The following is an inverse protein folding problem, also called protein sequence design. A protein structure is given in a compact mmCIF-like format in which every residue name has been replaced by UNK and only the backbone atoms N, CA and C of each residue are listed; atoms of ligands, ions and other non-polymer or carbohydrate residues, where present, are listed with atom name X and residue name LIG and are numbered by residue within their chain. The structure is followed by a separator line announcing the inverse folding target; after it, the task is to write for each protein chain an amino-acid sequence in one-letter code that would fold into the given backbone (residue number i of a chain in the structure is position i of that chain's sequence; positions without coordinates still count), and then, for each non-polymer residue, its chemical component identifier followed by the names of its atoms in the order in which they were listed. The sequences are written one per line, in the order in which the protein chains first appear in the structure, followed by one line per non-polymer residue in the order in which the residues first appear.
data_IF_425572167242
#
_entry.id   IF_425572167242
#
_cell.length_a   1.000
_cell.length_b   1.000
_cell.length_c   1.000
_cell.angle_alpha   90.00
_cell.angle_beta   90.00
_cell.angle_gamma   90.00
#
_symmetry.space_group_name_H-M   'P 1'
#
loop_
_entity.id
_entity.type
_entity.pdbx_description
1 polymer ?
#
# COMPACT_ATOMS: atom_id res chain seq x y z
N UNK A 1 -7.27 37.59 -85.65
CA UNK A 1 -6.31 36.79 -86.75
C UNK A 1 -4.54 36.60 -86.01
N UNK A 2 -4.35 35.19 -85.94
CA UNK A 2 -3.28 34.25 -86.00
C UNK A 2 -1.86 34.94 -86.05
N UNK A 3 -0.86 34.75 -85.60
CA UNK A 3 -0.16 33.31 -85.09
C UNK A 3 1.01 33.37 -84.37
N UNK A 4 1.31 32.16 -83.56
CA UNK A 4 2.65 31.51 -83.25
C UNK A 4 3.81 32.63 -83.71
N UNK A 5 4.57 31.76 -83.30
CA UNK A 5 5.70 31.17 -81.75
C UNK A 5 7.04 31.17 -81.68
N UNK A 6 8.18 31.47 -80.72
CA UNK A 6 8.89 30.20 -80.89
C UNK A 6 10.07 31.06 -79.40
N UNK A 7 10.61 29.98 -78.77
CA UNK A 7 11.36 29.59 -77.89
C UNK A 7 12.75 29.84 -77.90
N UNK A 8 13.31 30.97 -76.38
CA UNK A 8 14.40 30.12 -76.28
C UNK A 8 14.70 29.74 -74.77
N UNK A 9 15.46 28.94 -74.35
CA UNK A 9 15.48 28.63 -73.18
C UNK A 9 16.92 28.37 -72.64
N UNK A 10 17.00 29.22 -70.95
CA UNK A 10 18.17 28.83 -69.85
C UNK A 10 19.33 29.46 -70.11
N UNK A 11 19.60 30.24 -68.92
CA UNK A 11 20.71 29.67 -67.83
C UNK A 11 20.34 30.51 -66.46
N UNK A 12 20.86 29.35 -64.96
CA UNK A 12 20.33 30.03 -64.06
C UNK A 12 21.57 30.43 -63.52
N UNK A 13 21.20 31.07 -62.41
CA UNK A 13 21.71 31.65 -61.19
C UNK A 13 21.02 31.81 -60.01
N UNK A 14 21.29 30.99 -58.79
CA UNK A 14 21.01 30.66 -57.64
C UNK A 14 21.27 32.11 -56.80
N UNK A 15 21.02 33.10 -55.83
CA UNK A 15 20.95 32.51 -54.46
C UNK A 15 20.33 33.65 -53.71
N UNK A 16 20.04 33.50 -52.12
CA UNK A 16 19.04 33.94 -51.48
C UNK A 16 18.21 35.30 -50.76
N UNK A 17 17.42 35.22 -50.45
CA UNK A 17 16.64 36.08 -49.68
C UNK A 17 16.68 35.88 -48.04
N UNK A 18 16.95 37.14 -47.56
CA UNK A 18 16.97 37.54 -46.16
C UNK A 18 16.04 36.94 -45.46
N UNK A 19 15.87 36.13 -44.42
CA UNK A 19 15.34 35.53 -42.68
C UNK A 19 15.16 36.78 -41.96
N UNK A 20 13.84 36.97 -41.65
CA UNK A 20 13.44 38.06 -40.78
C UNK A 20 12.72 36.90 -38.92
N UNK A 21 13.45 37.60 -38.30
CA UNK A 21 12.76 37.13 -36.94
C UNK A 21 11.82 36.89 -36.92
N UNK A 22 11.83 35.39 -35.27
CA UNK A 22 10.72 35.12 -34.82
C UNK A 22 11.56 34.14 -34.04
N UNK A 23 10.87 34.46 -32.23
CA UNK A 23 10.98 33.31 -31.44
C UNK A 23 12.35 32.67 -31.00
N UNK A 24 12.31 32.89 -29.53
CA UNK A 24 13.16 32.08 -28.57
C UNK A 24 12.54 30.91 -27.99
N UNK A 25 13.07 30.19 -28.21
CA UNK A 25 13.10 28.80 -27.02
C UNK A 25 12.89 28.95 -25.52
N UNK A 26 12.33 28.60 -24.94
CA UNK A 26 12.46 28.54 -23.25
C UNK A 26 13.39 27.14 -23.13
N UNK A 27 14.22 27.65 -22.03
CA UNK A 27 14.84 26.64 -21.76
C UNK A 27 14.84 25.21 -20.66
N UNK A 28 15.19 24.24 -21.36
CA UNK A 28 15.28 22.51 -20.52
C UNK A 28 15.82 22.65 -19.48
N UNK A 29 15.13 22.15 -18.16
CA UNK A 29 15.92 21.88 -16.90
C UNK A 29 16.31 20.84 -16.78
N UNK A 30 17.81 20.83 -16.33
CA UNK A 30 18.21 19.66 -16.45
C UNK A 30 18.26 18.85 -15.20
N UNK A 31 18.39 17.71 -14.70
CA UNK A 31 17.95 16.64 -13.48
C UNK A 31 19.31 17.44 -12.53
N UNK A 32 18.58 17.33 -11.41
CA UNK A 32 19.11 17.67 -10.01
C UNK A 32 20.63 16.70 -9.50
N UNK A 33 21.27 16.75 -9.22
CA UNK A 33 22.88 16.28 -8.83
C UNK A 33 22.27 16.52 -7.04
N UNK A 34 22.09 15.03 -6.36
CA UNK A 34 22.41 14.84 -5.73
C UNK A 34 22.77 13.42 -5.29
N UNK A 35 24.51 13.32 -5.94
CA UNK A 35 25.46 11.88 -5.23
C UNK A 35 26.37 12.58 -5.03
N UNK A 36 26.78 12.84 -3.93
CA UNK A 36 27.70 12.76 -3.04
C UNK A 36 27.74 13.01 -1.03
N UNK A 37 27.43 11.71 -0.69
CA UNK A 37 27.96 12.26 0.79
C UNK A 37 27.84 10.96 1.78
N UNK A 38 28.66 9.59 1.71
CA UNK A 38 29.04 8.81 2.41
C UNK A 38 30.15 8.08 1.77
N UNK A 39 31.13 8.72 2.58
CA UNK A 39 32.62 7.95 2.54
C UNK A 39 32.66 7.94 4.12
N UNK A 40 33.13 6.54 4.69
CA UNK A 40 33.71 6.45 5.77
C UNK A 40 33.10 6.22 6.94
N UNK A 41 33.04 4.55 7.40
CA UNK A 41 33.32 4.19 9.35
C UNK A 41 33.38 2.76 8.91
N UNK A 42 34.71 2.18 8.69
CA UNK A 42 34.91 0.93 9.28
C UNK A 42 35.04 0.76 11.13
N UNK A 43 34.24 -0.01 11.21
CA UNK A 43 34.28 -0.76 13.00
C UNK A 43 35.55 -1.47 13.60
N UNK A 44 36.22 -0.47 14.30
CA UNK A 44 37.13 -1.09 15.22
C UNK A 44 37.01 -2.83 15.83
N UNK A 45 37.48 -3.35 16.16
CA UNK A 45 37.51 -4.64 16.73
C UNK A 45 38.24 -4.44 17.98
N UNK A 46 37.70 -4.95 18.85
CA UNK A 46 38.31 -5.22 20.42
C UNK A 46 37.40 -6.12 20.86
N UNK A 47 38.60 -7.56 21.52
CA UNK A 47 38.44 -8.73 22.00
C UNK A 47 38.18 -9.23 23.18
N UNK A 48 37.65 -10.24 23.36
CA UNK A 48 37.72 -11.20 24.17
C UNK A 48 37.65 -10.84 25.62
N UNK A 49 36.66 -11.90 26.25
CA UNK A 49 36.67 -12.67 27.72
C UNK A 49 37.03 -12.31 29.06
N UNK A 50 36.01 -12.46 29.66
CA UNK A 50 36.53 -13.85 30.69
C UNK A 50 34.88 -14.13 31.48
N UNK A 51 34.53 -15.38 31.91
CA UNK A 51 33.78 -15.86 32.50
C UNK A 51 34.24 -16.61 33.70
N UNK A 52 33.93 -17.25 34.56
CA UNK A 52 33.53 -16.32 35.91
C UNK A 52 33.90 -16.75 37.27
N UNK A 53 33.08 -16.28 38.64
CA UNK A 53 33.45 -16.77 39.76
C UNK A 53 32.38 -17.13 40.72
N UNK A 54 32.24 -17.94 40.80
CA UNK A 54 31.06 -18.55 42.08
C UNK A 54 31.93 -18.00 43.59
N UNK A 55 31.01 -17.64 44.30
CA UNK A 55 31.14 -17.83 45.35
C UNK A 55 29.78 -18.00 46.32
N UNK A 56 29.42 -19.76 46.87
CA UNK A 56 28.54 -19.73 47.75
C UNK A 56 28.35 -18.87 49.82
N UNK A 57 27.49 -17.83 49.94
CA UNK A 57 27.06 -18.65 51.50
C UNK A 57 25.70 -18.92 51.79
N UNK A 58 25.80 -19.98 52.76
CA UNK A 58 24.26 -20.01 52.88
C UNK A 58 23.80 -19.27 54.02
N UNK A 59 22.80 -18.87 54.12
CA UNK A 59 22.62 -18.38 55.67
C UNK A 59 21.25 -18.70 55.93
N UNK A 60 20.85 -19.50 56.89
CA UNK A 60 19.97 -20.05 57.93
C UNK A 60 18.96 -18.78 58.14
N UNK A 61 17.35 -19.12 58.14
CA UNK A 61 16.52 -17.88 58.99
C UNK A 61 15.13 -19.03 59.24
N UNK A 62 15.50 -18.79 60.56
CA UNK A 62 14.32 -19.45 61.56
C UNK A 62 12.52 -19.26 60.80
N UNK A 63 12.27 -20.21 61.09
CA UNK A 63 10.75 -20.69 60.75
C UNK A 63 9.89 -20.12 61.82
N UNK A 64 9.09 -19.34 61.62
CA UNK A 64 7.91 -19.05 62.22
C UNK A 64 6.61 -19.53 61.59
N UNK A 65 5.42 -19.93 62.89
CA UNK A 65 4.27 -21.41 62.14
C UNK A 65 3.21 -20.52 61.67
N UNK A 66 2.81 -21.08 60.70
CA UNK A 66 1.49 -20.42 59.35
C UNK A 66 0.50 -20.24 60.44
N UNK A 67 -0.69 -19.65 59.44
CA UNK A 67 -2.01 -19.59 60.24
C UNK A 67 -2.65 -21.13 59.02
N UNK A 68 -3.23 -21.82 59.50
CA UNK A 68 -4.47 -22.63 59.30
C UNK A 68 -4.96 -22.34 58.07
N UNK A 69 -4.76 -22.77 57.32
CA UNK A 69 -5.85 -22.99 55.91
C UNK A 69 -6.86 -23.48 55.93
N UNK A 70 -8.10 -22.82 55.87
CA UNK A 70 -9.59 -23.58 55.51
C UNK A 70 -9.67 -24.52 54.19
N UNK A 71 -10.53 -25.22 54.20
CA UNK A 71 -10.40 -25.87 52.69
C UNK A 71 -11.13 -24.97 51.68
N UNK A 72 -10.57 -24.68 50.74
CA UNK A 72 -11.03 -23.85 49.58
C UNK A 72 -12.16 -25.02 48.66
N UNK A 73 -13.54 -24.51 48.67
CA UNK A 73 -14.06 -24.70 47.71
C UNK A 73 -13.86 -24.78 46.32
N UNK A 74 -13.68 -25.53 45.68
CA UNK A 74 -13.44 -25.95 44.14
C UNK A 74 -14.78 -24.98 43.43
N UNK A 75 -14.22 -23.96 43.13
CA UNK A 75 -15.53 -23.39 41.66
C UNK A 75 -14.92 -23.89 40.96
N UNK A 76 -15.95 -24.71 40.50
CA UNK A 76 -16.03 -24.94 39.20
C UNK A 76 -15.87 -23.94 38.06
N UNK A 77 -14.85 -24.36 37.31
CA UNK A 77 -14.76 -23.13 35.93
C UNK A 77 -15.74 -24.28 35.11
N UNK A 78 -16.76 -22.77 34.56
CA UNK A 78 -17.46 -22.91 33.34
C UNK A 78 -17.38 -23.02 32.62
N UNK A 79 -17.16 -23.93 31.91
CA UNK A 79 -16.63 -24.16 30.02
C UNK A 79 -17.29 -22.85 29.31
N UNK A 80 -16.68 -22.20 28.95
CA UNK A 80 -16.42 -20.79 28.45
C UNK A 80 -16.84 -21.36 26.76
N UNK A 81 -18.17 -21.44 26.56
CA UNK A 81 -18.13 -21.40 25.17
C UNK A 81 -16.43 -21.22 24.00
N UNK A 82 -16.49 -21.73 23.05
CA UNK A 82 -14.64 -21.44 22.65
C UNK A 82 -15.16 -19.91 21.92
N UNK A 83 -13.96 -19.35 21.86
CA UNK A 83 -13.69 -17.78 21.64
C UNK A 83 -14.30 -17.91 19.90
N UNK A 84 -15.53 -17.57 19.71
CA UNK A 84 -14.82 -16.91 17.78
C UNK A 84 -14.03 -16.38 17.79
N UNK A 85 -12.97 -16.81 16.87
CA UNK A 85 -11.71 -16.34 16.59
C UNK A 85 -11.94 -15.03 15.58
N UNK A 86 -11.53 -14.20 15.94
CA UNK A 86 -11.46 -13.04 14.89
C UNK A 86 -11.88 -13.14 13.54
N UNK A 87 -12.61 -12.37 12.58
CA UNK A 87 -12.51 -12.69 11.10
C UNK A 87 -11.45 -12.26 10.52
N UNK A 88 -10.30 -12.72 9.68
CA UNK A 88 -8.76 -12.20 8.87
C UNK A 88 -9.35 -11.40 7.99
N UNK A 89 -8.75 -10.19 7.91
CA UNK A 89 -8.75 -9.71 7.02
C UNK A 89 -7.09 -8.70 6.12
N UNK A 90 -7.03 -8.73 4.68
CA UNK A 90 -6.68 -8.08 3.71
C UNK A 90 -7.06 -7.13 3.22
N UNK A 91 -6.39 -5.82 2.95
CA UNK A 91 -6.28 -4.48 2.26
C UNK A 91 -5.26 -4.83 1.12
N UNK A 92 -5.76 -4.25 -0.05
CA UNK A 92 -4.72 -4.53 -1.19
C UNK A 92 -5.46 -3.31 -1.80
N UNK A 93 -4.16 -2.78 -1.48
CA UNK A 93 -3.64 -1.69 -2.31
C UNK A 93 -3.42 -1.76 -4.16
N UNK A 94 -4.20 -0.91 -4.47
CA UNK A 94 -4.12 -0.96 -6.30
C UNK A 94 -3.61 0.80 -6.57
N UNK A 95 -2.62 1.09 -6.54
CA UNK A 95 -2.58 2.34 -6.74
C UNK A 95 -2.68 2.75 -8.00
N UNK A 96 -3.16 4.04 -7.49
CA UNK A 96 -3.97 4.95 -9.51
C UNK A 96 -4.86 4.17 -10.04
N UNK A 97 -5.44 3.07 -9.94
CA UNK A 97 -6.09 2.37 -10.30
C UNK A 97 -7.71 3.01 -10.94
N UNK A 98 -7.82 3.21 -12.24
CA UNK A 98 -9.01 3.62 -12.94
C UNK A 98 -9.76 2.38 -13.26
N UNK A 99 -11.53 2.86 -12.47
CA UNK A 99 -12.28 1.50 -12.41
C UNK A 99 -12.96 1.46 -13.56
N UNK A 100 -13.04 2.74 -14.24
CA UNK A 100 -13.37 2.11 -15.59
C UNK A 100 -12.88 1.86 -17.06
N UNK A 101 -11.02 1.58 -16.60
CA UNK A 101 -10.46 1.41 -17.41
C UNK A 101 -10.26 -0.10 -16.98
N UNK A 102 -10.40 -0.52 -15.63
CA UNK A 102 -10.43 -2.14 -14.96
C UNK A 102 -11.51 -2.87 -15.35
N UNK A 103 -12.64 -2.24 -15.32
CA UNK A 103 -13.99 -2.88 -16.00
C UNK A 103 -14.02 -3.33 -17.14
N UNK A 104 -13.06 -2.35 -18.22
CA UNK A 104 -13.02 -3.50 -19.45
C UNK A 104 -12.90 -4.52 -19.79
N UNK A 105 -13.55 -5.15 -21.21
CA UNK A 105 -13.73 -6.37 -21.61
C UNK A 105 -11.64 -6.71 -21.14
N UNK A 106 -11.55 -7.99 -20.39
CA UNK A 106 -10.24 -8.59 -21.00
C UNK A 106 -9.09 -7.58 -19.86
N UNK A 107 -9.38 -6.59 -19.01
CA UNK A 107 -8.15 -6.00 -18.14
C UNK A 107 -8.42 -5.93 -16.87
N UNK A 108 -8.99 -5.95 -16.18
CA UNK A 108 -9.14 -6.19 -14.72
C UNK A 108 -10.22 -7.80 -14.66
N UNK A 109 -9.84 -9.03 -14.66
CA UNK A 109 -10.76 -9.84 -15.19
C UNK A 109 -11.13 -10.40 -13.57
N UNK A 110 -10.25 -10.40 -12.83
CA UNK A 110 -10.65 -10.75 -11.25
C UNK A 110 -10.93 -9.41 -10.44
N UNK A 111 -10.29 -8.15 -10.43
CA UNK A 111 -11.43 -7.53 -10.32
C UNK A 111 -12.69 -7.43 -10.34
N UNK A 112 -12.96 -7.73 -11.58
CA UNK A 112 -14.46 -7.86 -12.33
C UNK A 112 -15.22 -8.61 -11.45
N UNK A 113 -14.59 -9.91 -11.55
CA UNK A 113 -15.09 -11.20 -10.61
C UNK A 113 -15.35 -11.13 -9.31
N UNK A 114 -14.31 -10.42 -8.35
CA UNK A 114 -14.58 -10.00 -7.20
C UNK A 114 -15.91 -9.08 -7.01
N UNK A 115 -15.82 -8.08 -7.66
CA UNK A 115 -16.89 -6.56 -7.73
C UNK A 115 -18.79 -7.84 -7.68
N UNK A 116 -18.77 -8.05 -8.55
CA UNK A 116 -19.43 -9.31 -8.87
C UNK A 116 -20.21 -10.05 -7.60
N UNK A 117 -18.94 -10.66 -7.78
CA UNK A 117 -19.73 -12.09 -6.44
C UNK A 117 -19.54 -11.64 -5.02
N UNK A 118 -18.88 -10.09 -4.80
CA UNK A 118 -18.83 -9.85 -3.43
C UNK A 118 -19.67 -8.24 -3.73
N UNK A 119 -18.83 -7.38 -3.23
CA UNK A 119 -19.59 -5.59 -3.64
C UNK A 119 -18.60 -4.89 -3.86
N UNK A 120 -19.16 -4.07 -4.45
CA UNK A 120 -18.41 -2.89 -5.60
C UNK A 120 -19.18 -1.32 -4.62
N UNK A 121 -18.36 -0.63 -4.53
CA UNK A 121 -18.42 1.05 -3.72
C UNK A 121 -17.91 2.00 -4.33
N UNK A 122 -18.83 3.27 -4.73
CA UNK A 122 -18.15 3.94 -4.90
C UNK A 122 -17.23 5.11 -3.56
N UNK A 123 -15.77 5.23 -3.78
CA UNK A 123 -15.42 6.56 -2.99
C UNK A 123 -14.62 7.83 -3.56
N UNK A 124 -14.82 8.71 -3.03
CA UNK A 124 -14.03 10.14 -3.74
C UNK A 124 -13.47 10.72 -2.54
N UNK A 125 -11.67 10.71 -2.99
CA UNK A 125 -10.83 11.39 -2.23
C UNK A 125 -10.84 13.02 -1.96
N UNK A 126 -10.36 12.84 -0.91
CA UNK A 126 -9.99 14.45 -0.82
C UNK A 126 -8.64 15.30 -1.58
N UNK A 127 -8.28 16.55 -1.64
CA UNK A 127 -7.32 17.19 -2.18
C UNK A 127 -6.41 17.37 -1.37
N UNK A 128 -5.71 17.46 -1.82
CA UNK A 128 -4.80 17.06 -2.88
C UNK A 128 -4.77 15.19 -3.08
N UNK A 129 -5.30 15.36 -4.51
CA UNK A 129 -4.86 13.78 -4.68
C UNK A 129 -4.02 13.03 -4.91
N UNK A 130 -2.98 13.06 -3.97
CA UNK A 130 -1.89 12.52 -3.78
C UNK A 130 -1.51 11.18 -3.17
N UNK A 131 -0.38 10.74 -3.41
CA UNK A 131 -0.74 8.91 -2.65
C UNK A 131 -0.78 9.15 -1.05
N UNK A 132 0.53 9.99 -0.72
CA UNK A 132 0.59 9.95 0.64
C UNK A 132 -0.98 10.50 1.44
N UNK A 133 -1.72 11.42 0.91
CA UNK A 133 -2.70 12.02 1.38
C UNK A 133 -3.55 11.10 1.37
N UNK A 134 -4.08 10.42 -0.03
CA UNK A 134 -5.02 9.41 0.20
C UNK A 134 -5.31 8.34 0.74
N UNK A 135 -3.59 7.56 0.97
CA UNK A 135 -3.37 6.43 1.81
C UNK A 135 -3.35 7.00 3.41
N UNK A 136 -2.98 7.98 3.54
CA UNK A 136 -2.92 8.48 4.91
C UNK A 136 -4.48 8.49 5.83
N UNK A 137 -4.99 8.96 4.30
CA UNK A 137 -6.96 9.07 5.05
C UNK A 137 -7.10 6.75 4.88
N UNK A 138 -7.45 6.56 4.03
CA UNK A 138 -7.64 5.24 3.95
C UNK A 138 -7.26 4.29 5.18
N UNK A 139 -5.67 4.59 5.90
CA UNK A 139 -5.18 3.59 6.55
C UNK A 139 -5.55 4.40 8.17
N UNK A 140 -5.40 5.39 8.05
CA UNK A 140 -5.51 5.99 9.27
C UNK A 140 -7.08 6.09 10.00
N UNK A 141 -7.69 5.84 8.96
CA UNK A 141 -9.57 6.29 8.64
C UNK A 141 -9.54 7.60 9.30
N UNK A 142 -8.57 8.80 9.06
CA UNK A 142 -8.93 10.11 9.26
C UNK A 142 -8.39 11.08 8.22
N UNK A 143 -9.62 12.68 8.18
CA UNK A 143 -9.63 13.04 6.78
C UNK A 143 -8.05 13.74 6.64
N UNK A 144 -7.89 14.33 5.48
CA UNK A 144 -6.78 15.18 5.16
C UNK A 144 -6.08 16.21 6.09
N UNK A 145 -7.15 16.62 6.92
CA UNK A 145 -7.05 17.55 8.10
C UNK A 145 -6.65 17.26 9.02
N UNK A 146 -6.71 15.95 9.54
CA UNK A 146 -6.15 15.37 10.73
C UNK A 146 -5.01 14.88 10.73
N UNK A 147 -4.46 14.09 10.02
CA UNK A 147 -3.60 13.35 9.74
C UNK A 147 -2.45 14.39 9.23
N UNK A 148 -2.94 15.67 8.54
CA UNK A 148 -1.82 16.77 7.74
C UNK A 148 -0.82 16.25 6.54
N UNK A 149 -1.36 15.20 5.96
CA UNK A 149 -0.17 15.06 4.93
C UNK A 149 -0.91 15.69 3.53
N UNK A 150 0.20 16.30 3.32
CA UNK A 150 -0.04 17.19 2.09
C UNK A 150 0.60 16.75 0.57
N UNK A 151 1.86 15.59 0.46
CA UNK A 151 2.58 15.21 -0.43
C UNK A 151 3.10 14.24 0.16
N UNK A 152 4.10 13.76 -1.04
CA UNK A 152 4.77 12.47 -0.78
C UNK A 152 5.89 12.43 0.14
N UNK A 153 6.41 13.96 0.29
CA UNK A 153 7.19 14.30 1.43
C UNK A 153 6.98 13.79 2.80
N UNK A 154 5.82 13.82 2.77
CA UNK A 154 5.04 13.61 4.48
C UNK A 154 5.69 14.78 5.61
N UNK A 155 6.22 15.48 5.16
CA UNK A 155 6.97 16.65 6.47
C UNK A 155 5.26 17.41 7.19
N UNK A 156 5.29 17.16 8.01
CA UNK A 156 4.63 18.29 9.36
C UNK A 156 3.46 17.24 9.19
N UNK A 157 3.25 16.23 8.64
CA UNK A 157 2.28 14.60 8.66
C UNK A 157 2.16 14.73 10.36
N UNK A 158 0.92 14.05 10.59
CA UNK A 158 0.60 14.21 11.64
C UNK A 158 0.01 12.28 11.91
N UNK A 159 0.56 11.34 11.44
CA UNK A 159 0.43 10.26 11.18
C UNK A 159 0.75 9.25 12.54
N UNK A 160 1.47 9.57 13.18
CA UNK A 160 1.88 9.58 14.52
C UNK A 160 0.82 9.40 15.90
N UNK A 161 -0.22 10.41 15.24
CA UNK A 161 -1.34 10.44 16.49
C UNK A 161 -2.63 9.97 15.68
N UNK A 162 -2.28 9.43 14.43
CA UNK A 162 -3.65 8.51 13.31
C UNK A 162 -3.11 7.59 13.51
N UNK A 163 -3.44 6.47 14.46
CA UNK A 163 -2.86 5.32 14.25
C UNK A 163 -3.31 4.50 13.15
N UNK A 164 -2.54 3.56 12.17
CA UNK A 164 -3.37 3.20 10.92
C UNK A 164 -3.95 1.53 10.90
N UNK A 165 -5.11 1.48 9.95
CA UNK A 165 -5.81 0.21 10.23
C UNK A 165 -4.85 -0.74 10.77
N UNK A 166 -3.53 -1.36 10.90
CA UNK A 166 -2.84 -2.37 11.60
C UNK A 166 -2.52 -2.06 13.02
N UNK A 167 -2.39 -0.86 12.77
CA UNK A 167 -1.88 -0.40 14.60
C UNK A 167 -3.10 -0.69 14.99
N UNK A 168 -4.40 -0.11 14.48
CA UNK A 168 -5.80 -0.24 15.33
C UNK A 168 -6.17 -1.58 15.43
N UNK A 169 -6.17 -2.24 14.48
CA UNK A 169 -6.65 -3.80 14.88
C UNK A 169 -5.41 -4.41 16.04
N UNK A 170 -4.24 -3.87 15.91
CA UNK A 170 -3.70 -4.64 17.36
C UNK A 170 -3.94 -4.27 18.50
N UNK A 171 -4.78 -2.45 18.58
CA UNK A 171 -4.82 -1.85 19.85
C UNK A 171 -6.29 -2.63 20.39
N UNK A 172 -6.68 -3.26 19.70
CA UNK A 172 -8.13 -3.55 19.73
C UNK A 172 -8.06 -4.74 20.12
N UNK A 173 -6.89 -6.00 19.69
CA UNK A 173 -6.37 -7.11 20.27
C UNK A 173 -5.13 -7.68 20.17
N UNK A 174 -4.25 -7.66 21.19
CA UNK A 174 -3.06 -7.27 21.27
C UNK A 174 -2.47 -8.90 20.80
N UNK A 175 -3.44 -9.91 20.77
CA UNK A 175 -2.91 -10.91 20.06
C UNK A 175 -2.53 -10.70 18.37
N UNK A 176 -3.56 -10.27 18.40
CA UNK A 176 -3.53 -9.70 16.64
C UNK A 176 -2.39 -9.54 15.95
N UNK A 177 -1.85 -10.68 14.89
CA UNK A 177 -0.56 -11.00 14.11
C UNK A 177 -1.03 -9.62 12.73
N UNK A 178 -0.21 -9.05 12.35
CA UNK A 178 -0.39 -7.95 11.57
C UNK A 178 0.64 -8.20 10.20
N UNK A 179 0.32 -7.82 9.22
CA UNK A 179 1.48 -7.86 8.07
C UNK A 179 0.98 -6.96 7.05
N UNK A 180 2.43 -6.19 7.02
CA UNK A 180 2.29 -4.86 5.66
C UNK A 180 3.46 -5.37 4.70
N UNK A 181 3.40 -5.07 3.28
CA UNK A 181 4.06 -5.39 2.57
C UNK A 181 3.76 -4.03 1.14
N UNK A 182 4.89 -3.88 1.04
CA UNK A 182 4.28 -2.66 0.21
C UNK A 182 5.84 -2.28 -0.71
N UNK A 183 5.99 -1.66 -2.61
CA UNK A 183 6.64 -1.77 -3.33
C UNK A 183 7.60 0.07 -2.90
N UNK A 184 6.02 0.63 -2.47
CA UNK A 184 6.71 2.16 -2.38
C UNK A 184 6.94 2.25 -0.45
N UNK A 185 7.96 3.06 -0.58
CA UNK A 185 8.94 2.83 1.02
C UNK A 185 7.94 3.97 1.68
N UNK A 186 7.37 4.94 1.13
CA UNK A 186 6.74 6.04 1.99
C UNK A 186 5.57 5.44 2.51
N UNK A 187 4.82 4.30 2.75
CA UNK A 187 4.15 3.21 2.99
C UNK A 187 4.70 2.62 5.10
N UNK A 188 5.77 1.99 4.68
CA UNK A 188 6.14 1.15 5.00
C UNK A 188 8.05 1.51 5.71
N UNK A 189 8.57 2.52 5.01
CA UNK A 189 10.23 2.22 5.38
C UNK A 189 10.24 3.27 6.15
N UNK A 190 10.60 3.30 7.99
CA UNK A 190 10.84 4.31 8.86
C UNK A 190 12.07 5.01 8.51
N UNK A 191 12.86 4.49 7.25
CA UNK A 191 14.31 5.18 7.11
C UNK A 191 14.21 6.30 6.12
N UNK A 192 13.23 6.18 5.46
CA UNK A 192 12.74 6.92 4.28
C UNK A 192 11.75 8.35 4.94
N UNK A 193 11.14 8.95 3.78
CA UNK A 193 9.99 9.94 4.36
C UNK A 193 8.76 9.69 5.10
N UNK A 194 9.17 8.27 5.22
CA UNK A 194 7.60 7.33 5.85
C UNK A 194 8.07 7.59 7.18
N UNK A 195 7.46 6.02 7.66
CA UNK A 195 6.20 5.37 6.75
C UNK A 195 4.69 5.99 7.69
N UNK A 196 3.84 6.17 6.57
CA UNK A 196 2.28 6.09 6.90
C UNK A 196 1.92 4.85 8.04
N UNK A 197 2.30 3.22 7.63
CA UNK A 197 2.12 2.03 8.69
C UNK A 197 2.96 2.33 9.66
N UNK A 198 2.43 2.83 10.72
CA UNK A 198 3.46 2.69 11.91
C UNK A 198 4.44 1.48 12.33
N UNK A 199 5.51 1.32 12.31
CA UNK A 199 6.50 0.33 11.99
C UNK A 199 6.28 -0.79 13.42
N UNK A 200 6.35 -0.52 14.62
CA UNK A 200 5.64 -1.06 15.72
C UNK A 200 6.68 -1.94 16.57
N UNK A 201 8.07 -1.47 16.65
CA UNK A 201 9.27 -2.16 16.45
C UNK A 201 9.09 -3.14 17.65
N UNK A 202 9.14 -3.16 18.50
CA UNK A 202 8.55 -3.97 19.49
C UNK A 202 7.50 -5.51 19.07
N UNK A 203 6.96 -4.87 18.68
CA UNK A 203 5.84 -5.89 17.90
C UNK A 203 6.43 -6.85 17.15
N UNK A 204 7.50 -6.22 16.04
CA UNK A 204 8.28 -7.05 14.81
C UNK A 204 9.14 -7.80 16.00
N UNK A 205 9.73 -7.56 16.78
CA UNK A 205 10.52 -8.39 16.96
C UNK A 205 10.35 -9.21 18.37
N UNK A 206 8.75 -9.29 18.46
CA UNK A 206 7.43 -10.59 19.32
C UNK A 206 7.38 -11.32 17.93
N UNK A 207 7.46 -10.85 16.77
CA UNK A 207 6.85 -11.72 15.61
C UNK A 207 5.54 -11.17 15.43
N UNK A 208 4.80 -10.32 16.07
CA UNK A 208 3.32 -9.87 15.85
C UNK A 208 2.99 -8.70 14.70
N UNK A 209 3.88 -7.94 14.43
CA UNK A 209 3.85 -7.45 13.40
C UNK A 209 5.03 -7.82 12.24
N UNK A 210 5.08 -7.92 11.00
CA UNK A 210 5.50 -8.11 10.05
C UNK A 210 5.48 -7.64 8.76
N UNK A 211 6.76 -6.34 8.40
CA UNK A 211 6.68 -5.52 7.89
C UNK A 211 8.13 -5.58 6.26
N UNK A 212 7.16 -5.88 5.09
CA UNK A 212 8.41 -6.19 3.90
C UNK A 212 8.50 -4.59 2.97
N UNK A 213 9.20 -4.29 3.12
CA UNK A 213 9.74 -3.18 2.55
C UNK A 213 10.23 -3.63 1.17
N UNK A 214 10.05 -3.30 0.22
CA UNK A 214 11.16 -2.90 -1.22
C UNK A 214 10.92 -1.85 -2.03
N UNK A 215 11.71 -1.47 -2.72
CA UNK A 215 12.04 0.07 -3.23
C UNK A 215 11.74 0.06 -4.92
N UNK A 216 10.34 0.11 -5.16
CA UNK A 216 10.18 0.08 -6.88
C UNK A 216 10.17 1.42 -7.20
N UNK A 217 10.81 2.16 -6.55
CA UNK A 217 11.33 3.68 -6.78
C UNK A 217 12.43 3.31 -7.66
N UNK A 218 13.34 2.84 -7.37
CA UNK A 218 14.64 2.46 -7.83
C UNK A 218 14.82 0.80 -8.72
N UNK A 219 13.95 0.62 -8.09
CA UNK A 219 14.32 -1.51 -9.27
C UNK A 219 13.06 -1.35 -9.97
N UNK A 220 11.90 -0.70 -10.14
CA UNK A 220 10.61 -0.65 -11.75
C UNK A 220 9.95 -1.47 -10.33
N UNK A 221 8.00 -1.18 -10.90
CA UNK A 221 7.27 -1.38 -9.78
C UNK A 221 6.57 -2.80 -10.35
N UNK A 222 7.13 -2.65 -11.63
CA UNK A 222 6.37 -4.07 -12.72
C UNK A 222 7.06 -5.41 -11.59
N UNK A 223 8.28 -5.14 -11.60
CA UNK A 223 9.38 -6.25 -10.83
C UNK A 223 8.88 -6.38 -9.60
N UNK A 224 8.64 -5.16 -8.49
CA UNK A 224 8.72 -5.31 -7.05
C UNK A 224 7.39 -5.76 -6.48
N UNK A 225 6.14 -5.55 -7.50
CA UNK A 225 4.87 -6.10 -7.60
C UNK A 225 4.33 -7.22 -7.28
N UNK A 226 5.45 -7.88 -8.42
CA UNK A 226 5.48 -9.52 -8.52
C UNK A 226 6.38 -10.17 -7.34
N UNK A 227 7.34 -9.53 -6.79
CA UNK A 227 8.19 -9.86 -5.41
C UNK A 227 6.88 -9.83 -4.31
N UNK A 228 6.59 -8.86 -4.41
CA UNK A 228 4.95 -8.47 -2.73
C UNK A 228 4.51 -9.41 -2.73
N UNK A 229 3.81 -9.96 -4.24
CA UNK A 229 2.59 -11.06 -4.15
C UNK A 229 3.51 -12.15 -4.01
N UNK A 230 4.35 -12.89 -4.66
CA UNK A 230 5.22 -13.81 -3.97
C UNK A 230 5.65 -14.00 -2.43
N UNK A 231 5.90 -12.79 -1.64
CA UNK A 231 6.04 -12.42 -0.35
C UNK A 231 4.60 -12.69 0.48
N UNK A 232 3.78 -11.94 -0.13
CA UNK A 232 2.82 -12.36 0.89
C UNK A 232 1.96 -13.50 0.53
N UNK A 233 2.02 -14.11 -0.83
CA UNK A 233 1.16 -15.15 -0.93
C UNK A 233 2.14 -16.63 -0.25
N UNK A 234 3.73 -15.76 -0.23
CA UNK A 234 4.13 -17.43 1.05
C UNK A 234 4.07 -17.09 2.39
N UNK A 235 3.51 -15.97 2.82
CA UNK A 235 3.19 -15.57 4.18
C UNK A 235 1.40 -16.14 4.59
N UNK A 236 0.37 -16.22 3.33
CA UNK A 236 -1.08 -16.67 3.56
C UNK A 236 -0.94 -17.83 3.69
N UNK A 237 0.33 -18.83 2.54
CA UNK A 237 0.01 -20.35 2.66
C UNK A 237 0.82 -20.57 4.32
N UNK A 238 1.33 -20.02 4.87
CA UNK A 238 1.72 -20.40 6.47
C UNK A 238 0.27 -20.67 7.42
N UNK A 239 0.93 -21.97 8.22
CA UNK A 239 -0.09 -21.78 9.33
C UNK A 239 -0.18 -20.97 10.17
N UNK A 240 0.87 -20.26 10.32
CA UNK A 240 1.25 -18.67 11.32
C UNK A 240 0.35 -17.57 9.72
N UNK A 241 0.14 -17.79 9.02
CA UNK A 241 -0.87 -16.36 8.69
C UNK A 241 -1.45 -15.53 9.34
N UNK A 242 -1.09 -14.15 9.13
CA UNK A 242 -1.47 -12.83 9.84
C UNK A 242 -3.24 -13.01 9.59
N UNK A 243 -3.32 -12.37 10.85
CA UNK A 243 -4.87 -12.02 11.32
C UNK A 243 -5.47 -10.64 10.35
N UNK A 244 -4.85 -9.73 10.26
CA UNK A 244 -4.87 -8.37 9.95
C UNK A 244 -3.49 -7.91 8.57
N UNK A 245 -3.83 -7.68 7.15
CA UNK A 245 -3.17 -7.92 6.30
C UNK A 245 -3.36 -5.77 5.30
N UNK A 246 -1.93 -5.23 4.99
CA UNK A 246 -1.86 -4.57 4.01
C UNK A 246 -0.94 -5.19 3.18
N UNK A 247 -0.89 -5.00 1.61
CA UNK A 247 -0.35 -5.57 0.57
C UNK A 247 -0.74 -4.14 -0.72
N UNK A 248 0.01 -3.78 -1.08
CA UNK A 248 0.21 -2.57 -1.88
C UNK A 248 0.79 -2.81 -3.57
N UNK A 249 0.36 -2.08 -4.08
CA UNK A 249 0.84 -3.01 -5.88
C UNK A 249 0.86 -1.36 -6.30
N UNK A 250 1.66 -0.73 -6.98
CA UNK A 250 1.68 0.51 -7.84
C UNK A 250 2.55 0.54 -9.30
N UNK A 251 2.50 -0.57 -9.93
CA UNK A 251 2.93 -0.61 -11.07
C UNK A 251 1.47 -0.03 -12.13
N UNK A 252 0.44 0.07 -11.92
CA UNK A 252 -0.65 0.56 -12.61
C UNK A 252 -0.19 2.50 -12.32
N UNK A 253 -0.44 3.10 -11.14
CA UNK A 253 -0.05 4.24 -11.24
C UNK A 253 1.72 4.97 -12.01
N UNK A 254 2.62 3.66 -11.70
CA UNK A 254 3.36 4.66 -12.46
C UNK A 254 3.86 3.90 -14.01
N UNK A 255 3.09 2.93 -14.67
CA UNK A 255 2.65 3.23 -16.10
C UNK A 255 1.30 4.29 -16.28
N UNK A 256 0.64 5.09 -15.77
CA UNK A 256 -0.06 6.11 -15.75
C UNK A 256 0.66 7.05 -15.83
N UNK A 257 1.72 7.77 -15.04
CA UNK A 257 2.99 8.79 -15.01
C UNK A 257 3.16 8.67 -16.24
N UNK A 258 3.63 7.42 -16.73
CA UNK A 258 5.12 7.46 -17.86
C UNK A 258 4.34 7.39 -19.29
N UNK A 259 3.23 6.49 -19.27
CA UNK A 259 2.36 6.45 -20.65
C UNK A 259 1.06 7.20 -20.75
N UNK A 260 0.54 7.45 -19.25
CA UNK A 260 -1.16 8.06 -19.37
C UNK A 260 -1.61 6.79 -19.83
N UNK A 261 -3.61 7.03 -19.81
CA UNK A 261 -4.25 5.86 -19.34
C UNK A 261 -5.03 5.34 -20.78
N UNK A 262 -4.96 6.22 -22.24
CA UNK A 262 -5.38 5.75 -23.09
C UNK A 262 -4.50 4.67 -23.78
N UNK A 263 -2.90 4.30 -23.85
CA UNK A 263 -2.12 3.23 -24.46
C UNK A 263 -2.74 1.74 -23.83
N UNK A 264 -2.12 1.40 -24.38
CA UNK A 264 -1.82 -0.11 -24.11
C UNK A 264 -1.22 -0.58 -22.43
N UNK A 265 -0.44 0.39 -22.45
CA UNK A 265 0.82 -0.08 -20.91
C UNK A 265 0.37 0.48 -19.78
N UNK A 266 -0.57 1.54 -19.99
CA UNK A 266 -1.98 1.07 -18.59
C UNK A 266 -2.92 -0.05 -18.22
N UNK A 267 -3.55 -0.44 -19.41
CA UNK A 267 -4.24 -1.53 -19.57
C UNK A 267 -3.12 -2.96 -19.22
N UNK A 268 -1.92 -3.06 -19.80
CA UNK A 268 -0.97 -4.23 -19.10
C UNK A 268 -0.60 -4.15 -17.96
N UNK A 269 -0.17 -2.96 -17.31
CA UNK A 269 0.17 -2.53 -15.98
C UNK A 269 -1.35 -3.71 -15.06
N UNK A 270 -2.50 -3.22 -15.34
CA UNK A 270 -3.76 -3.37 -14.69
C UNK A 270 -3.96 -4.93 -14.65
N UNK A 271 -3.62 -5.49 -16.11
CA UNK A 271 -3.79 -6.65 -16.44
C UNK A 271 -2.65 -7.36 -15.68
N UNK A 272 -1.14 -6.94 -15.31
CA UNK A 272 -0.32 -7.84 -14.15
C UNK A 272 -0.86 -7.98 -12.80
N UNK A 273 -1.48 -6.38 -12.52
CA UNK A 273 -1.48 -6.59 -10.83
C UNK A 273 -2.99 -7.14 -10.80
N UNK A 274 -4.07 -7.13 -11.55
CA UNK A 274 -5.07 -8.05 -11.65
C UNK A 274 -4.79 -9.80 -11.83
N UNK A 275 -3.74 -9.93 -11.94
CA UNK A 275 -3.33 -11.31 -11.49
C UNK A 275 -2.57 -11.67 -10.53
N UNK A 276 -1.47 -10.74 -10.15
CA UNK A 276 -1.27 -10.69 -8.79
C UNK A 276 -2.43 -10.89 -7.35
N UNK A 277 -3.38 -9.97 -7.87
CA UNK A 277 -4.61 -10.09 -7.31
C UNK A 277 -5.25 -11.41 -7.03
N UNK A 278 -5.20 -11.70 -8.35
CA UNK A 278 -5.67 -13.57 -8.69
C UNK A 278 -4.77 -14.51 -7.84
N UNK A 279 -3.58 -14.21 -8.22
CA UNK A 279 -2.68 -15.38 -7.20
C UNK A 279 -3.51 -15.27 -6.08
N UNK A 280 -3.66 -13.96 -4.96
CA UNK A 280 -3.32 -14.30 -3.35
C UNK A 280 -4.85 -14.52 -3.08
N UNK A 281 -5.88 -13.99 -3.98
CA UNK A 281 -7.16 -14.93 -3.85
C UNK A 281 -7.62 -16.54 -3.93
N UNK A 282 -6.63 -17.05 -4.73
CA UNK A 282 -6.49 -18.65 -4.72
C UNK A 282 -5.71 -19.10 -3.60
N UNK A 283 -4.73 -18.45 -3.52
CA UNK A 283 -4.05 -19.20 -1.67
C UNK A 283 -5.06 -19.19 -0.55
N UNK A 284 -5.62 -17.36 -0.40
CA UNK A 284 -6.80 -17.22 0.68
C UNK A 284 -7.81 -18.41 0.24
N UNK A 285 -8.41 -18.74 -0.93
CA UNK A 285 -9.40 -19.19 -1.53
C UNK A 285 -9.30 -20.73 -0.83
N UNK A 286 -8.08 -21.32 -0.88
CA UNK A 286 -7.58 -22.25 -0.35
C UNK A 286 -7.52 -22.60 1.60
N UNK A 287 -7.98 -21.36 2.21
CA UNK A 287 -7.67 -21.79 3.30
C UNK A 287 -8.84 -21.85 4.41
N UNK A 288 -9.78 -22.67 5.43
CA UNK A 288 -10.51 -23.07 5.97
C UNK A 288 -10.79 -21.73 6.95
N UNK A 289 -10.81 -20.98 6.35
CA UNK A 289 -10.90 -19.49 7.35
C UNK A 289 -11.85 -18.49 6.31
N UNK A 290 -12.68 -17.78 7.23
CA UNK A 290 -13.62 -16.86 6.17
C UNK A 290 -13.03 -15.24 6.35
N UNK A 291 -12.08 -15.37 5.63
CA UNK A 291 -11.54 -14.37 5.05
C UNK A 291 -12.29 -12.54 4.57
N UNK A 292 -11.93 -11.44 4.64
CA UNK A 292 -12.51 -10.88 4.08
C UNK A 292 -11.43 -9.86 3.07
N UNK A 293 -11.54 -10.06 1.99
CA UNK A 293 -10.37 -9.26 1.06
C UNK A 293 -10.99 -7.79 1.15
N UNK A 294 -10.54 -6.84 1.09
CA UNK A 294 -11.17 -5.62 0.81
C UNK A 294 -10.03 -5.06 -0.35
N UNK A 295 -10.43 -4.60 -1.30
CA UNK A 295 -9.39 -4.01 -2.84
C UNK A 295 -9.62 -2.32 -2.79
N UNK A 296 -9.12 -1.46 -3.07
CA UNK A 296 -9.10 0.00 -3.65
C UNK A 296 -8.28 0.59 -3.97
N UNK A 297 -8.23 1.79 -3.81
CA UNK A 297 -7.18 2.83 -4.56
C UNK A 297 -7.41 4.13 -4.06
N UNK A 298 -6.30 4.88 -4.07
CA UNK A 298 -6.06 6.06 -2.81
C UNK A 298 -6.09 7.66 -3.74
N UNK A 299 -6.15 7.28 -5.39
CA UNK A 299 -6.60 8.22 -6.11
C UNK A 299 -6.98 7.76 -7.85
N UNK A 300 -7.46 8.62 -8.82
CA UNK A 300 -7.52 8.44 -9.92
C UNK A 300 -6.55 9.29 -10.85
N UNK A 301 -6.67 9.51 -11.98
CA UNK A 301 -5.92 9.49 -12.77
C UNK A 301 -6.33 10.93 -13.70
N UNK A 302 -5.30 11.90 -14.77
CA UNK A 302 -5.69 11.89 -15.89
C UNK A 302 -5.68 11.05 -17.04
N UNK A 303 -6.35 11.67 -17.90
CA UNK A 303 -6.15 10.88 -19.35
C UNK A 303 -5.09 10.69 -20.02
N UNK A 304 -4.41 11.67 -19.78
CA UNK A 304 -3.35 11.94 -20.23
C UNK A 304 -1.46 11.84 -19.33
N UNK A 305 -2.23 11.68 -18.04
CA UNK A 305 -1.44 10.96 -16.76
C UNK A 305 -1.71 11.97 -15.67
N UNK A 306 -0.56 11.41 -14.97
CA UNK A 306 -0.74 12.17 -13.61
C UNK A 306 -2.22 12.40 -12.73
N UNK A 307 -1.83 13.33 -11.74
CA UNK A 307 -2.87 13.16 -10.42
C UNK A 307 -2.58 14.43 -9.70
N UNK A 308 -3.30 14.62 -8.50
CA UNK A 308 -3.04 16.00 -7.74
C UNK A 308 -4.10 16.53 -7.80
N UNK A 309 -4.76 16.78 -9.02
CA UNK A 309 -5.74 17.94 -9.08
C UNK A 309 -7.48 17.66 -8.27
N UNK A 310 -8.35 18.38 -8.64
CA UNK A 310 -9.68 18.34 -8.15
C UNK A 310 -10.51 17.44 -8.95
N UNK A 311 -10.25 17.37 -10.30
CA UNK A 311 -11.01 17.08 -11.68
C UNK A 311 -11.75 15.81 -10.84
N UNK A 312 -12.77 15.32 -11.21
CA UNK A 312 -13.76 14.13 -11.36
C UNK A 312 -12.87 13.01 -11.12
N UNK A 313 -12.04 12.75 -11.95
CA UNK A 313 -11.11 11.88 -12.72
C UNK A 313 -10.12 11.61 -11.57
N UNK A 314 -9.89 12.13 -11.18
CA UNK A 314 -8.07 12.32 -10.24
C UNK A 314 -8.83 11.94 -8.61
N UNK A 315 -9.97 12.10 -8.39
CA UNK A 315 -10.85 12.20 -7.05
C UNK A 315 -11.23 10.75 -7.25
N UNK A 316 -11.18 10.19 -8.17
CA UNK A 316 -12.22 8.90 -7.94
C UNK A 316 -11.26 7.98 -7.50
N UNK A 317 -11.90 7.28 -6.67
CA UNK A 317 -11.81 5.79 -5.87
C UNK A 317 -13.12 4.68 -6.26
N UNK A 318 -12.62 3.60 -5.63
CA UNK A 318 -13.54 2.89 -5.28
C UNK A 318 -13.27 1.68 -4.17
N UNK A 319 -14.09 0.51 -3.96
CA UNK A 319 -13.88 -0.37 -2.66
C UNK A 319 -14.79 -1.56 -3.43
N UNK A 320 -13.92 -2.30 -3.21
CA UNK A 320 -14.19 -3.92 -3.85
C UNK A 320 -14.22 -4.43 -2.05
N UNK A 321 -15.28 -5.20 -2.03
CA UNK A 321 -15.41 -6.41 -0.61
C UNK A 321 -15.75 -7.62 -0.87
N UNK A 322 -15.15 -8.06 -0.65
CA UNK A 322 -14.92 -10.10 -0.86
C UNK A 322 -14.78 -10.94 -0.10
N UNK A 323 -15.30 -12.40 -0.24
CA UNK A 323 -15.06 -13.30 0.79
C UNK A 323 -14.88 -14.43 -0.01
N UNK A 324 -14.32 -15.68 0.31
CA UNK A 324 -14.63 -17.03 -0.72
C UNK A 324 -15.89 -17.40 0.33
N UNK A 325 -16.17 -17.35 1.43
CA UNK A 325 -17.59 -17.93 1.98
C UNK A 325 -18.79 -17.38 1.30
N UNK A 326 -18.73 -16.15 0.78
CA UNK A 326 -19.67 -15.04 0.61
C UNK A 326 -20.42 -14.47 1.47
N UNK A 327 -20.00 -14.74 2.78
CA UNK A 327 -20.22 -13.71 3.74
C UNK A 327 -20.06 -12.18 3.33
N UNK A 328 -20.36 -11.70 2.80
CA UNK A 328 -19.86 -9.88 2.55
C UNK A 328 -20.66 -9.27 3.32
N UNK A 329 -20.23 -8.07 4.40
CA UNK A 329 -20.64 -7.03 5.03
C UNK A 329 -21.79 -6.20 4.31
N UNK A 330 -22.56 -5.96 5.16
CA UNK A 330 -23.66 -4.85 4.28
C UNK A 330 -23.47 -3.35 4.65
N UNK A 331 -22.38 -2.96 3.64
CA UNK A 331 -21.40 -1.70 3.46
C UNK A 331 -22.65 -0.81 2.44
N UNK A 332 -22.16 0.36 2.98
CA UNK A 332 -22.86 1.20 2.35
C UNK A 332 -22.46 1.76 0.64
N UNK A 333 -23.55 2.21 -0.36
CA UNK A 333 -23.09 2.56 -1.84
C UNK A 333 -22.32 3.37 -1.93
N UNK A 334 -21.57 4.18 -1.30
CA UNK A 334 -20.65 5.20 -1.55
C UNK A 334 -20.00 4.82 -0.12
N UNK A 335 -18.52 4.79 0.34
CA UNK A 335 -17.83 4.88 1.10
C UNK A 335 -17.04 6.16 1.40
N UNK A 336 -16.63 6.97 2.94
CA UNK A 336 -15.49 8.37 2.34
C UNK A 336 -14.13 7.47 2.67
N UNK A 337 -13.27 8.21 2.41
CA UNK A 337 -11.72 7.36 2.71
C UNK A 337 -11.32 7.47 3.77
N UNK A 338 -11.81 8.18 4.86
CA UNK A 338 -11.35 7.98 6.40
C UNK A 338 -12.87 6.91 7.26
N UNK A 339 -13.54 6.44 6.37
CA UNK A 339 -14.87 5.17 6.65
C UNK A 339 -14.31 4.30 6.93
N UNK A 340 -13.23 3.64 5.77
CA UNK A 340 -12.74 2.28 5.38
C UNK A 340 -12.08 1.51 6.39
N UNK A 341 -11.58 2.12 6.60
CA UNK A 341 -10.19 1.16 8.11
C UNK A 341 -11.53 0.90 9.33
N UNK A 342 -12.79 2.08 9.70
CA UNK A 342 -13.26 1.61 10.67
C UNK A 342 -14.23 0.23 10.04
N UNK A 343 -14.96 0.79 8.98
CA UNK A 343 -15.85 -0.50 8.26
C UNK A 343 -15.08 -1.70 8.43
N UNK A 344 -13.99 -1.99 7.83
CA UNK A 344 -12.82 -3.42 8.05
C UNK A 344 -13.10 -3.80 9.32
N UNK A 345 -12.74 -3.04 10.41
CA UNK A 345 -12.35 -3.69 11.68
C UNK A 345 -13.42 -4.29 12.33
N UNK A 346 -15.21 -3.37 12.09
CA UNK A 346 -16.25 -3.51 12.54
C UNK A 346 -16.79 -4.52 11.82
N UNK A 347 -16.24 -5.30 10.00
CA UNK A 347 -16.65 -6.65 10.18
C UNK A 347 -15.83 -7.76 10.81
N UNK A 348 -14.27 -7.06 11.09
CA UNK A 348 -13.95 -8.34 12.05
C UNK A 348 -14.27 -8.77 12.99
N UNK A 349 -15.37 -7.82 13.71
CA UNK A 349 -15.73 -8.08 15.20
C UNK A 349 -16.91 -9.12 14.99
N UNK A 350 -17.71 -9.25 14.00
CA UNK A 350 -19.05 -9.61 13.93
C UNK A 350 -19.00 -11.20 13.66
#
# INVERSE_FOLDING_TARGET
MNSFARNAASAAHVTPSQASRGSQPSQASQPSQLSQLSQASQPSQLSQASQPSQASQASQTVAAPGPQATPAQAMQVSSTSPAVRPRPLLLLGLDGTRWSIAAEPGVGTNLQRLAREGSWHQMTMEVPTISAPGWGSILTGTTHAEHGLRDNSCVGGRTWNCPDFLSQAFYEDQRTTTFAAAGWPVLVDPSGLGPIIHPRMEQQYAGLHNVIVRDGETYGYQRIDAEIADIAAAKLRSPEAFDVGFVYFCDVDDAGHVYGLQGEEYRAAIRRVDAHVGHLIEVISARDEDWLVVLTTDHGHRDEGGHGGDSPRERESWVVAWAPSGNIPNWPEIIEPWELAGLMLAARRA
#
